data_IF_649273664261
#
_entry.id   IF_649273664261
#
_cell.length_a   1.000
_cell.length_b   1.000
_cell.length_c   1.000
_cell.angle_alpha   90.00
_cell.angle_beta   90.00
_cell.angle_gamma   90.00
#
_symmetry.space_group_name_H-M   'P 1'
#
loop_
_entity.id
_entity.type
_entity.pdbx_description
1 polymer ?
#
# COMPACT_ATOMS: atom_id res chain seq x y z
N UNK A 1 -16.88 -5.70 -3.88
CA UNK A 1 -15.42 -5.39 -3.39
C UNK A 1 -15.33 -5.50 -2.14
N UNK A 2 -14.06 -5.81 -1.08
CA UNK A 2 -13.73 -6.73 0.12
C UNK A 2 -14.10 -5.61 0.80
N UNK A 3 -14.20 -6.41 2.17
CA UNK A 3 -14.62 -6.16 3.76
C UNK A 3 -13.30 -4.96 3.86
N UNK A 4 -13.57 -3.91 4.79
CA UNK A 4 -12.57 -3.35 4.95
C UNK A 4 -11.56 -2.61 4.27
N UNK A 5 -12.30 -2.05 2.83
CA UNK A 5 -11.51 -1.83 1.59
C UNK A 5 -10.32 -2.83 1.12
N UNK A 6 -10.21 -3.89 1.42
CA UNK A 6 -9.30 -4.77 1.70
C UNK A 6 -7.78 -4.82 2.13
N UNK A 7 -6.73 -5.28 1.38
CA UNK A 7 -5.92 -5.20 2.80
C UNK A 7 -4.43 -4.74 2.11
N UNK A 8 -3.53 -3.86 2.70
CA UNK A 8 -2.32 -3.46 2.32
C UNK A 8 -1.12 -4.18 2.94
N UNK A 9 -0.38 -4.92 2.20
CA UNK A 9 0.90 -5.24 2.64
C UNK A 9 1.82 -4.42 2.16
N UNK A 10 2.95 -4.09 3.41
CA UNK A 10 4.43 -3.11 3.56
C UNK A 10 4.91 -4.10 3.46
N UNK A 11 5.85 -4.42 2.43
CA UNK A 11 7.33 -5.21 2.33
C UNK A 11 8.38 -4.23 2.36
N UNK A 12 9.95 -4.53 2.98
CA UNK A 12 10.74 -4.07 2.63
C UNK A 12 12.03 -4.89 2.79
N UNK A 13 13.04 -3.68 1.92
CA UNK A 13 14.16 -4.73 1.45
C UNK A 13 15.25 -3.61 1.37
N UNK A 14 16.64 -3.91 1.54
CA UNK A 14 17.81 -3.45 1.96
C UNK A 14 18.82 -3.39 0.39
N UNK A 15 18.06 -4.38 -0.32
CA UNK A 15 19.09 -5.22 -1.57
C UNK A 15 17.29 -5.75 -2.41
N UNK A 16 16.76 -4.41 -2.81
CA UNK A 16 15.79 -4.15 -4.16
C UNK A 16 16.64 -4.81 -5.49
N UNK A 17 15.58 -5.64 -6.52
CA UNK A 17 16.22 -6.10 -7.54
C UNK A 17 15.18 -5.20 -8.61
N UNK A 18 16.11 -5.02 -9.88
CA UNK A 18 14.88 -4.71 -11.00
C UNK A 18 14.09 -5.57 -11.35
N UNK A 19 14.82 -7.48 -11.17
CA UNK A 19 13.81 -8.21 -12.05
C UNK A 19 13.11 -9.12 -10.86
N UNK A 20 12.53 -8.19 -9.54
CA UNK A 20 11.58 -8.85 -8.79
C UNK A 20 10.20 -8.44 -8.98
N UNK A 21 9.61 -9.70 -9.28
CA UNK A 21 8.05 -9.48 -9.94
C UNK A 21 7.28 -9.18 -8.35
N UNK A 22 6.21 -8.67 -8.69
CA UNK A 22 5.17 -9.23 -7.27
C UNK A 22 4.98 -10.25 -6.93
N UNK A 23 5.03 -11.27 -7.52
CA UNK A 23 4.59 -12.76 -6.91
C UNK A 23 5.76 -12.88 -5.86
N UNK A 24 7.30 -12.95 -6.29
CA UNK A 24 8.27 -13.13 -5.28
C UNK A 24 8.48 -12.29 -3.99
N UNK A 25 7.67 -11.21 -4.13
CA UNK A 25 7.67 -10.02 -3.22
C UNK A 25 6.14 -10.28 -2.09
N UNK A 26 5.63 -10.73 -2.49
CA UNK A 26 4.52 -11.95 -2.22
C UNK A 26 4.03 -12.85 -1.02
N UNK A 27 5.62 -13.85 -1.88
CA UNK A 27 6.27 -14.41 -1.05
C UNK A 27 7.15 -14.16 0.29
N UNK A 28 7.07 -13.09 0.69
CA UNK A 28 8.14 -12.61 1.82
C UNK A 28 7.20 -12.90 3.05
N UNK A 29 8.03 -13.43 3.84
CA UNK A 29 7.49 -13.24 5.37
C UNK A 29 7.78 -12.19 6.13
N UNK A 30 7.32 -12.39 7.76
CA UNK A 30 7.97 -11.95 8.64
C UNK A 30 9.06 -12.06 9.22
N UNK A 31 9.71 -12.88 8.56
CA UNK A 31 10.94 -13.49 9.45
C UNK A 31 11.97 -12.21 10.16
N UNK A 32 12.67 -12.32 10.95
CA UNK A 32 13.67 -11.95 11.68
C UNK A 32 15.12 -11.85 11.12
N UNK A 33 15.83 -10.73 10.72
CA UNK A 33 17.16 -10.48 9.79
C UNK A 33 16.95 -11.20 9.03
N UNK A 34 16.16 -11.56 7.87
CA UNK A 34 16.11 -11.17 6.81
C UNK A 34 16.13 -9.91 6.08
N UNK A 35 16.80 -9.85 4.99
CA UNK A 35 17.08 -8.27 4.21
C UNK A 35 15.75 -8.40 3.35
N UNK A 36 14.69 -9.48 3.55
CA UNK A 36 13.56 -8.98 2.15
C UNK A 36 12.35 -9.39 3.74
N UNK A 37 11.25 -8.88 3.63
CA UNK A 37 10.86 -9.21 4.92
C UNK A 37 9.36 -8.58 4.62
N UNK A 38 8.05 -8.80 5.05
CA UNK A 38 6.57 -8.23 5.20
C UNK A 38 6.71 -7.66 6.68
N UNK A 39 6.57 -6.19 6.37
CA UNK A 39 6.67 -5.49 7.84
C UNK A 39 5.39 -4.96 8.11
N UNK A 40 3.93 -5.09 7.90
CA UNK A 40 2.88 -4.78 7.73
C UNK A 40 1.70 -5.35 7.17
N UNK A 41 0.73 -5.89 7.32
CA UNK A 41 -0.65 -6.17 6.96
C UNK A 41 -1.57 -4.95 7.21
N UNK A 42 -1.82 -4.51 7.08
CA UNK A 42 -3.52 -3.63 7.54
C UNK A 42 -4.31 -3.64 6.33
N UNK A 43 -6.15 -3.11 7.42
CA UNK A 43 -6.94 -2.99 6.67
C UNK A 43 -6.71 -1.65 5.49
N UNK A 44 -7.15 -1.56 4.29
CA UNK A 44 -6.97 -0.20 3.48
C UNK A 44 -7.68 0.58 4.24
N UNK A 45 -8.96 0.49 4.52
CA UNK A 45 -10.27 1.25 5.42
C UNK A 45 -9.53 0.90 6.77
N UNK A 46 -8.65 2.55 7.43
CA UNK A 46 -8.63 2.84 8.50
C UNK A 46 -9.48 3.29 9.69
N UNK A 47 -10.77 3.04 8.93
CA UNK A 47 -11.97 3.47 10.13
C UNK A 47 -12.24 4.67 10.51
N UNK A 48 -11.24 5.63 9.78
CA UNK A 48 -10.98 7.33 9.69
C UNK A 48 -10.97 8.00 8.87
N UNK A 49 -10.94 7.66 7.85
CA UNK A 49 -10.88 8.13 6.46
C UNK A 49 -11.84 8.08 5.89
N UNK A 50 -12.22 9.65 4.94
CA UNK A 50 -13.15 9.49 4.28
C UNK A 50 -12.83 10.69 3.13
N UNK A 51 -13.87 10.82 1.90
CA UNK A 51 -13.98 11.32 1.07
C UNK A 51 -15.16 12.60 1.26
N UNK A 52 -14.81 13.44 0.95
CA UNK A 52 -15.99 14.80 0.93
C UNK A 52 -17.13 14.76 0.18
N UNK A 53 -16.66 14.23 -1.20
CA UNK A 53 -18.10 13.93 -1.80
C UNK A 53 -18.93 12.76 -1.68
N UNK A 54 -18.49 11.68 -0.82
CA UNK A 54 -19.56 10.90 0.38
C UNK A 54 -20.22 11.30 0.78
N UNK A 55 -21.74 11.31 0.45
CA UNK A 55 -22.55 11.01 1.55
C UNK A 55 -23.41 10.38 2.72
N UNK A 56 -22.83 9.05 2.38
CA UNK A 56 -22.84 8.16 3.32
C UNK A 56 -22.72 8.40 4.71
N UNK A 57 -24.42 7.35 5.68
CA UNK A 57 -23.94 7.78 6.80
C UNK A 57 -22.17 7.70 7.92
N UNK A 58 -21.72 6.93 7.27
CA UNK A 58 -20.19 6.15 7.56
C UNK A 58 -19.50 7.65 7.33
N UNK A 59 -19.58 8.00 6.12
CA UNK A 59 -18.44 8.99 6.03
C UNK A 59 -18.94 10.60 6.47
N UNK A 60 -20.01 10.27 6.99
CA UNK A 60 -21.07 12.07 7.50
C UNK A 60 -20.19 11.32 9.30
N UNK A 61 -20.41 10.70 9.87
CA UNK A 61 -20.09 9.85 11.11
C UNK A 61 -18.48 9.67 11.31
N UNK A 62 -17.79 9.38 10.33
CA UNK A 62 -16.36 9.66 10.48
C UNK A 62 -15.84 11.18 10.57
N UNK A 63 -16.51 12.03 9.84
CA UNK A 63 -16.20 13.55 9.67
C UNK A 63 -16.36 14.44 10.75
N UNK A 64 -17.76 13.78 11.78
CA UNK A 64 -17.57 14.37 12.69
C UNK A 64 -16.56 13.91 14.38
N UNK A 65 -16.30 12.59 13.86
CA UNK A 65 -15.33 12.13 14.30
C UNK A 65 -13.59 12.53 14.17
N UNK A 66 -13.57 12.53 13.37
CA UNK A 66 -11.95 12.85 12.91
C UNK A 66 -12.17 14.27 12.25
N UNK A 67 -12.50 15.12 12.64
CA UNK A 67 -12.26 16.51 11.12
C UNK A 67 -10.89 16.68 11.30
N UNK A 68 -10.72 17.13 9.90
CA UNK A 68 -9.51 17.08 9.32
C UNK A 68 -9.76 18.64 8.76
N UNK A 69 -9.20 19.73 9.12
CA UNK A 69 -9.34 21.01 8.50
C UNK A 69 -8.19 21.41 8.03
N UNK A 70 -8.02 22.46 7.30
CA UNK A 70 -6.90 22.41 6.10
C UNK A 70 -5.97 23.47 7.46
N UNK A 71 -4.71 23.26 7.67
CA UNK A 71 -3.86 24.37 8.58
C UNK A 71 -3.95 25.38 8.33
N UNK A 72 -4.05 26.19 9.73
CA UNK A 72 -4.46 27.51 9.27
C UNK A 72 -5.99 28.15 8.68
N UNK A 73 -6.77 27.44 9.02
CA UNK A 73 -8.15 27.74 8.42
C UNK A 73 -9.17 26.78 9.50
N UNK A 74 -9.30 27.56 10.53
CA UNK A 74 -10.46 26.73 11.63
C UNK A 74 -12.00 26.93 10.92
N UNK A 75 -12.54 25.91 11.30
CA UNK A 75 -13.90 25.53 10.83
C UNK A 75 -13.80 24.88 9.03
N UNK A 76 -12.75 24.93 8.41
CA UNK A 76 -12.61 24.12 7.19
C UNK A 76 -12.42 22.88 7.26
N UNK A 77 -12.66 22.15 5.96
CA UNK A 77 -12.86 20.60 6.09
C UNK A 77 -11.76 19.98 4.93
N UNK A 78 -11.08 18.99 5.26
CA UNK A 78 -10.52 18.57 4.22
C UNK A 78 -11.07 16.94 4.17
N UNK A 79 -10.98 16.08 2.88
CA UNK A 79 -10.71 14.68 2.92
C UNK A 79 -9.62 14.20 3.62
N UNK A 80 -9.97 12.98 4.75
CA UNK A 80 -8.71 12.29 5.66
C UNK A 80 -8.70 11.12 4.96
N UNK A 81 -7.23 11.07 4.59
CA UNK A 81 -6.68 9.93 3.49
C UNK A 81 -6.70 8.46 4.45
N UNK A 82 -6.83 7.56 3.86
CA UNK A 82 -6.54 6.19 4.43
C UNK A 82 -4.84 6.25 4.94
N UNK A 83 -4.91 5.79 6.12
CA UNK A 83 -3.70 5.61 6.45
C UNK A 83 -2.73 3.94 6.70
N UNK A 84 -1.38 3.95 6.30
CA UNK A 84 -0.75 2.94 6.17
C UNK A 84 0.27 2.80 7.01
N UNK A 85 0.44 2.66 8.33
CA UNK A 85 1.90 2.49 9.73
C UNK A 85 2.68 1.43 9.42
N UNK A 86 3.69 2.15 8.81
CA UNK A 86 4.54 0.97 8.98
C UNK A 86 5.96 1.60 10.23
N UNK A 87 6.36 0.23 11.10
CA UNK A 87 7.59 0.26 11.87
C UNK A 87 8.90 0.09 10.87
N UNK A 88 9.77 0.78 10.56
CA UNK A 88 10.97 0.41 9.77
C UNK A 88 11.53 -0.34 10.84
N UNK A 89 12.75 -1.01 9.83
CA UNK A 89 13.50 -2.17 11.51
C UNK A 89 14.28 -1.20 12.04
N UNK A 90 14.63 -1.55 13.23
CA UNK A 90 15.49 -0.59 14.43
C UNK A 90 17.29 -0.76 13.46
N UNK A 91 17.46 -1.35 12.77
CA UNK A 91 19.09 -2.10 12.57
C UNK A 91 19.53 -1.23 10.89
N UNK A 92 18.43 -0.30 10.49
CA UNK A 92 19.23 -0.06 9.16
C UNK A 92 20.29 1.11 9.40
N UNK A 93 21.00 0.66 8.47
CA UNK A 93 22.19 1.39 8.33
C UNK A 93 21.78 2.99 8.05
N UNK A 94 22.28 4.38 8.89
CA UNK A 94 22.02 5.30 8.06
C UNK A 94 22.84 5.63 6.67
N UNK A 95 22.45 6.51 6.09
CA UNK A 95 22.62 6.98 4.91
C UNK A 95 22.28 5.70 3.45
N UNK A 96 21.89 4.47 3.43
CA UNK A 96 21.39 3.78 2.67
C UNK A 96 20.35 3.69 2.69
N UNK A 97 19.48 3.13 1.29
CA UNK A 97 18.14 3.65 1.11
C UNK A 97 17.57 2.41 1.81
N UNK A 98 16.28 2.42 2.19
CA UNK A 98 15.64 0.95 2.49
C UNK A 98 14.12 0.66 1.30
N UNK A 99 13.93 0.13 0.45
CA UNK A 99 12.96 0.35 -0.26
C UNK A 99 11.81 -0.70 0.47
N UNK A 100 10.56 0.15 0.47
CA UNK A 100 9.56 0.06 0.65
C UNK A 100 8.41 -0.20 -0.49
N UNK A 101 8.02 -1.80 -0.40
CA UNK A 101 6.59 -2.47 -1.30
C UNK A 101 5.60 -2.23 -0.90
N UNK A 102 4.89 -1.02 -1.08
CA UNK A 102 3.16 -0.76 -0.59
C UNK A 102 2.22 -1.78 -1.70
N UNK A 103 1.83 -2.61 -1.71
CA UNK A 103 0.90 -3.72 -2.17
C UNK A 103 -0.42 -3.51 -1.15
N UNK A 104 -1.47 -3.17 -1.82
CA UNK A 104 -3.07 -2.99 -1.80
C UNK A 104 -4.11 -4.25 -2.80
N UNK A 105 -4.23 -5.22 -2.16
CA UNK A 105 -4.95 -6.24 -2.72
C UNK A 105 -6.47 -5.88 -2.16
N UNK A 106 -7.33 -5.66 -3.45
CA UNK A 106 -8.61 -5.00 -3.56
C UNK A 106 -9.45 -5.76 -4.49
N UNK A 107 -9.90 -7.18 -4.21
CA UNK A 107 -10.44 -8.23 -5.22
C UNK A 107 -11.81 -8.11 -5.27
N UNK A 108 -12.54 -8.84 -6.25
CA UNK A 108 -13.86 -8.63 -6.23
C UNK A 108 -13.94 -10.31 -5.98
N UNK A 109 -15.15 -10.80 -5.76
CA UNK A 109 -15.36 -11.63 -5.20
C UNK A 109 -16.55 -12.28 -5.87
N UNK A 110 -16.34 -13.64 -6.91
CA UNK A 110 -17.73 -13.65 -7.54
C UNK A 110 -18.47 -13.87 -7.19
N UNK A 111 -19.72 -13.29 -8.55
CA UNK A 111 -21.20 -12.83 -8.05
C UNK A 111 -21.43 -11.42 -7.37
N UNK A 112 -20.52 -11.00 -6.98
CA UNK A 112 -20.50 -9.58 -6.04
C UNK A 112 -20.62 -8.75 -7.48
N UNK A 113 -20.11 -8.54 -8.15
CA UNK A 113 -20.21 -7.52 -9.64
C UNK A 113 -20.65 -8.45 -10.76
N UNK A 114 -21.83 -7.63 -11.30
CA UNK A 114 -22.19 -8.38 -12.83
C UNK A 114 -21.22 -8.18 -14.00
N UNK A 115 -19.99 -6.99 -13.30
CA UNK A 115 -19.17 -7.13 -14.82
C UNK A 115 -17.87 -7.92 -14.54
N UNK A 116 -17.98 -8.45 -13.12
CA UNK A 116 -17.04 -9.89 -12.96
C UNK A 116 -17.52 -10.93 -12.31
N UNK A 117 -18.41 -11.91 -13.22
CA UNK A 117 -19.20 -13.15 -12.38
C UNK A 117 -18.33 -13.91 -12.25
N UNK A 118 -17.07 -13.94 -12.59
CA UNK A 118 -16.17 -15.03 -11.72
C UNK A 118 -15.21 -13.93 -10.99
N UNK A 119 -15.37 -13.13 -10.39
CA UNK A 119 -14.84 -12.25 -9.37
C UNK A 119 -13.39 -12.01 -10.44
N UNK A 120 -12.34 -11.07 -9.56
CA UNK A 120 -11.47 -10.42 -10.35
C UNK A 120 -10.21 -10.44 -9.17
N UNK A 121 -8.98 -10.53 -8.90
CA UNK A 121 -7.69 -10.38 -8.70
C UNK A 121 -7.26 -8.99 -8.84
N UNK A 122 -6.79 -7.81 -7.80
CA UNK A 122 -6.77 -6.51 -8.08
C UNK A 122 -5.56 -6.11 -6.95
N UNK A 123 -4.41 -5.86 -7.94
CA UNK A 123 -3.18 -5.63 -7.11
C UNK A 123 -3.22 -3.92 -7.08
N UNK A 124 -2.77 -2.73 -6.12
CA UNK A 124 -2.16 -1.94 -6.54
C UNK A 124 -0.59 -2.01 -6.27
N UNK A 125 0.17 -0.86 -6.85
CA UNK A 125 1.24 -1.43 -5.95
C UNK A 125 1.82 0.34 -6.48
N UNK A 126 2.63 0.23 -5.06
CA UNK A 126 3.63 1.42 -4.90
C UNK A 126 5.31 1.24 -4.36
N UNK A 127 6.12 1.88 -5.45
CA UNK A 127 7.43 1.67 -4.36
C UNK A 127 8.08 2.78 -3.92
N UNK A 128 8.75 2.79 -2.70
CA UNK A 128 9.15 4.09 -2.15
C UNK A 128 10.68 3.88 -1.26
N UNK A 129 11.50 4.37 -2.09
CA UNK A 129 12.98 4.46 -1.43
C UNK A 129 13.20 5.38 0.03
N UNK A 130 13.46 4.86 1.16
CA UNK A 130 13.98 5.64 1.86
C UNK A 130 14.92 5.73 2.77
N UNK A 131 15.64 7.23 2.70
CA UNK A 131 16.66 7.19 3.52
C UNK A 131 16.64 7.55 4.53
N UNK A 132 16.99 6.92 5.74
CA UNK A 132 17.35 6.88 7.24
C UNK A 132 18.63 7.72 7.32
N UNK A 133 18.66 8.87 8.10
CA UNK A 133 19.53 10.10 8.21
C UNK A 133 20.37 9.47 9.59
N UNK A 134 21.20 9.84 10.29
CA UNK A 134 21.54 10.21 11.82
C UNK A 134 21.52 11.02 12.02
N UNK A 135 19.78 11.17 13.18
CA UNK A 135 19.19 11.78 13.86
C UNK A 135 18.18 12.70 12.75
N UNK A 136 17.09 13.81 13.36
CA UNK A 136 16.60 14.61 13.10
C UNK A 136 17.24 16.15 12.49
N UNK A 137 17.32 16.15 10.94
CA UNK A 137 17.78 16.56 10.40
C UNK A 137 16.47 17.74 10.02
N UNK A 138 16.86 18.90 10.47
CA UNK A 138 15.45 20.04 10.56
C UNK A 138 16.04 20.24 8.76
N UNK A 139 15.72 19.55 7.87
CA UNK A 139 15.47 19.72 6.20
C UNK A 139 14.43 20.68 6.35
N UNK A 140 14.46 21.90 5.59
CA UNK A 140 13.20 22.50 5.11
C UNK A 140 12.64 21.36 4.20
N UNK A 141 11.76 21.26 3.44
CA UNK A 141 11.19 20.52 2.77
C UNK A 141 11.82 21.38 1.43
N UNK A 142 12.59 20.67 0.40
CA UNK A 142 13.05 21.10 -0.63
C UNK A 142 11.68 21.11 -1.63
N UNK A 143 10.43 20.11 -1.50
CA UNK A 143 9.79 20.07 -2.50
C UNK A 143 8.29 19.96 -1.33
N UNK A 144 7.80 20.50 -0.46
CA UNK A 144 6.54 20.32 -0.18
C UNK A 144 5.23 20.31 -0.90
N UNK A 145 5.09 18.98 -0.76
CA UNK A 145 3.52 19.07 -0.68
C UNK A 145 2.82 20.09 -1.08
N UNK A 146 2.19 20.45 -2.19
CA UNK A 146 1.43 21.52 -1.87
C UNK A 146 -0.02 21.23 -0.59
N UNK A 147 -0.24 20.16 -0.90
CA UNK A 147 -1.22 19.82 -0.32
C UNK A 147 -1.02 18.48 0.66
N UNK A 148 -0.97 18.24 1.87
CA UNK A 148 -0.94 17.05 2.47
C UNK A 148 -1.82 16.66 3.32
N UNK A 149 -2.14 15.81 3.67
CA UNK A 149 -3.22 15.55 4.85
C UNK A 149 -1.76 16.14 5.99
N UNK A 150 -2.93 16.97 6.72
CA UNK A 150 -2.26 17.90 7.98
C UNK A 150 -2.43 17.02 9.40
N UNK A 151 -2.31 15.74 9.17
CA UNK A 151 -2.06 14.68 10.26
C UNK A 151 -0.74 14.63 10.19
N UNK A 152 -0.01 15.33 11.37
CA UNK A 152 1.32 15.33 11.35
C UNK A 152 2.03 13.96 12.43
N UNK A 153 1.11 13.44 12.87
CA UNK A 153 1.74 12.25 14.26
C UNK A 153 0.31 11.01 13.94
N UNK A 154 1.14 9.85 13.57
CA UNK A 154 0.09 8.27 13.18
C UNK A 154 -0.34 8.56 14.62
N UNK A 155 -1.47 7.57 14.46
CA UNK A 155 -2.34 7.10 15.62
C UNK A 155 -1.43 6.00 16.61
N UNK A 156 -1.51 6.27 18.23
CA UNK A 156 -1.18 6.10 19.53
C UNK A 156 -0.83 4.46 19.09
N UNK A 157 -2.02 3.82 18.40
CA UNK A 157 -2.53 2.30 18.38
C UNK A 157 -2.22 1.72 17.14
N UNK A 158 -1.65 2.61 16.44
CA UNK A 158 -1.15 2.08 15.00
C UNK A 158 -0.28 0.55 14.99
N UNK A 159 -0.03 -0.06 15.65
CA UNK A 159 1.08 -0.98 15.84
C UNK A 159 -0.11 -2.26 16.32
N UNK A 160 -1.34 -1.68 16.79
CA UNK A 160 -2.40 -2.97 17.01
C UNK A 160 -3.55 -2.91 15.63
N UNK A 161 -2.74 -1.91 14.54
CA UNK A 161 -3.78 -2.10 13.18
C UNK A 161 -3.98 -3.52 12.73
N UNK A 162 -4.43 -4.31 12.53
CA UNK A 162 -4.14 -5.64 11.97
C UNK A 162 -5.22 -5.68 10.47
N UNK A 163 -4.62 -6.36 9.67
CA UNK A 163 -6.12 -6.28 8.22
C UNK A 163 -6.73 -8.19 8.52
N UNK A 164 -7.84 -8.23 8.24
CA UNK A 164 -8.72 -9.31 8.07
C UNK A 164 -7.59 -10.35 7.63
N UNK A 165 -6.99 -10.31 6.79
CA UNK A 165 -5.99 -11.58 6.20
C UNK A 165 -4.31 -10.84 5.93
N UNK A 166 -3.22 -11.13 6.82
CA UNK A 166 -2.14 -11.61 7.38
C UNK A 166 -1.72 -11.67 6.29
N UNK A 167 -1.83 -12.65 5.70
CA UNK A 167 -1.08 -13.69 4.32
C UNK A 167 -1.56 -13.34 3.31
N UNK A 168 -0.54 -12.96 2.09
CA UNK A 168 -0.49 -12.11 0.92
C UNK A 168 -1.35 -13.09 0.06
N UNK A 169 -1.20 -14.13 0.43
CA UNK A 169 -1.20 -15.19 -0.67
C UNK A 169 -2.91 -15.91 -0.47
N UNK A 170 -3.01 -15.78 0.99
CA UNK A 170 -4.48 -16.21 1.36
C UNK A 170 -5.47 -16.29 0.38
N UNK A 171 -5.82 -15.17 -0.24
CA UNK A 171 -6.95 -15.06 -1.52
C UNK A 171 -6.65 -15.87 -2.79
N UNK A 172 -5.54 -16.20 -3.18
CA UNK A 172 -4.72 -17.18 -4.39
C UNK A 172 -5.53 -18.08 -4.32
N UNK A 173 -5.89 -18.52 -3.22
CA UNK A 173 -5.90 -20.73 -2.39
C UNK A 173 -7.45 -20.61 -2.21
N UNK A 174 -8.22 -19.49 -1.94
CA UNK A 174 -9.48 -19.63 -1.16
C UNK A 174 -10.22 -19.97 -2.51
N UNK A 175 -10.55 -21.04 -2.42
CA UNK A 175 -11.93 -21.47 -3.39
C UNK A 175 -12.90 -19.88 -3.73
N UNK A 176 -13.15 -19.09 -4.31
CA UNK A 176 -14.02 -17.73 -4.20
C UNK A 176 -12.84 -16.72 -5.03
N UNK A 177 -12.06 -16.70 -5.30
CA UNK A 177 -11.34 -15.36 -6.26
C UNK A 177 -11.06 -15.82 -7.38
N UNK A 178 -11.57 -14.91 -8.20
CA UNK A 178 -11.27 -15.11 -9.55
C UNK A 178 -10.08 -15.91 -10.26
N UNK A 179 -10.29 -16.78 -11.47
CA UNK A 179 -8.84 -16.78 -12.24
C UNK A 179 -7.91 -15.84 -12.26
N UNK A 180 -6.60 -15.75 -11.75
CA UNK A 180 -5.16 -15.07 -12.26
C UNK A 180 -5.04 -15.29 -14.02
N UNK A 181 -5.81 -13.84 -14.73
CA UNK A 181 -5.63 -14.02 -15.70
C UNK A 181 -4.51 -13.14 -16.03
N UNK A 182 -3.41 -14.54 -16.77
CA UNK A 182 -1.96 -13.89 -17.00
C UNK A 182 -2.59 -13.03 -18.19
N UNK A 183 -2.27 -11.43 -18.17
CA UNK A 183 -1.62 -11.07 -19.19
C UNK A 183 -0.28 -11.47 -20.21
N UNK A 184 -1.03 -12.48 -21.34
CA UNK A 184 0.13 -12.64 -22.05
C UNK A 184 1.21 -11.62 -22.20
N UNK A 185 2.62 -11.82 -21.73
CA UNK A 185 3.38 -11.13 -22.40
C UNK A 185 3.54 -10.78 -24.03
N UNK A 186 3.16 -9.54 -24.41
CA UNK A 186 3.88 -8.94 -25.54
C UNK A 186 5.06 -9.17 -26.01
N UNK A 187 5.37 -10.47 -26.56
CA UNK A 187 6.69 -10.33 -27.13
C UNK A 187 7.28 -8.88 -27.62
N UNK A 188 8.35 -8.12 -26.92
CA UNK A 188 8.69 -7.49 -28.10
C UNK A 188 9.47 -7.55 -29.48
N UNK A 189 9.54 -6.57 -30.56
CA UNK A 189 9.79 -7.08 -31.62
C UNK A 189 11.51 -7.70 -31.65
N UNK A 190 11.72 -9.24 -31.46
CA UNK A 190 12.56 -9.43 -31.50
C UNK A 190 13.92 -8.46 -32.47
N UNK A 191 15.05 -8.28 -31.81
CA UNK A 191 16.32 -8.24 -32.37
C UNK A 191 16.57 -8.54 -33.69
N UNK A 192 16.60 -8.78 -34.83
CA UNK A 192 16.74 -9.00 -35.91
C UNK A 192 18.44 -9.26 -35.56
N UNK A 193 18.98 -10.44 -36.07
CA UNK A 193 20.26 -10.57 -35.65
C UNK A 193 20.86 -10.29 -37.28
N UNK A 194 22.33 -9.84 -37.52
CA UNK A 194 22.46 -9.66 -38.82
C UNK A 194 23.03 -10.68 -38.88
N UNK A 195 22.74 -11.02 -41.02
CA UNK A 195 23.65 -11.56 -41.57
C UNK A 195 24.06 -11.00 -42.77
N UNK A 196 25.55 -10.74 -42.74
CA UNK A 196 26.11 -10.32 -44.29
C UNK A 196 26.31 -11.69 -45.13
N UNK A 197 26.17 -11.13 -45.92
CA UNK A 197 26.62 -11.63 -47.80
C UNK A 197 26.67 -10.59 -48.93
#
# INVERSE_FOLDING_TARGET
>A
KPEKGGTVFVFGTTDPSRDETLHDVLNWDASDGSNRRLLTAQNFDDERCYQLGDQSPLAKSRRERFPNPVLGQPGSNFELFCETDVQLPRQMEAGKPYTLYWVWQWPTAPGRDANFPGGRDEYYTSCIDVDVGEGLIPAQPLHPLRQQDPIPTAVSDFRSRTAITSSPLALHSMAGFGPVHATERRAGPGKGESTAA
#
